data_IF_147909738137
#
_entry.id   IF_147909738137
#
_cell.length_a   1.000
_cell.length_b   1.000
_cell.length_c   1.000
_cell.angle_alpha   90.00
_cell.angle_beta   90.00
_cell.angle_gamma   90.00
#
_symmetry.space_group_name_H-M   'P 1'
#
loop_
_entity.id
_entity.type
_entity.pdbx_description
1 polymer ?
#
# COMPACT_ATOMS: atom_id res chain seq x y z
N UNK A 1 -5.71 6.90 -0.29
CA UNK A 1 -7.35 5.86 -0.22
C UNK A 1 -8.69 6.92 -0.35
N UNK A 2 -8.65 7.53 0.27
CA UNK A 2 -9.90 8.34 0.32
C UNK A 2 -10.65 8.66 -0.83
N UNK A 3 -9.58 9.45 -1.62
CA UNK A 3 -9.57 9.85 -3.18
C UNK A 3 -10.84 8.83 -3.49
N UNK A 4 -9.49 7.50 -4.05
CA UNK A 4 -9.83 6.12 -4.88
C UNK A 4 -11.29 5.56 -4.40
N UNK A 5 -11.73 5.57 -2.88
CA UNK A 5 -13.24 5.16 -2.45
C UNK A 5 -14.39 5.85 -3.15
N UNK A 6 -13.97 7.81 -3.03
CA UNK A 6 -14.55 8.38 -3.78
C UNK A 6 -14.58 8.32 -5.26
N UNK A 7 -13.34 8.13 -5.69
CA UNK A 7 -13.97 8.10 -7.67
C UNK A 7 -14.56 6.30 -7.57
N UNK A 8 -14.63 5.53 -6.80
CA UNK A 8 -15.02 4.16 -7.37
C UNK A 8 -16.57 3.73 -6.49
N UNK A 9 -16.98 4.56 -5.73
CA UNK A 9 -17.99 5.18 -4.50
C UNK A 9 -18.80 3.87 -5.04
N UNK A 10 -19.42 4.05 -6.26
CA UNK A 10 -20.73 3.15 -6.72
C UNK A 10 -20.27 1.42 -6.82
N UNK A 11 -19.15 1.15 -6.83
CA UNK A 11 -18.57 -0.09 -6.54
C UNK A 11 -18.13 -0.79 -5.16
N UNK A 12 -17.95 0.46 -3.99
CA UNK A 12 -18.37 0.34 -3.22
C UNK A 12 -19.06 0.76 -2.22
N UNK A 13 -20.54 1.01 -3.06
CA UNK A 13 -21.62 1.28 -2.05
C UNK A 13 -22.27 -0.26 -2.43
N UNK A 14 -21.92 -0.81 -3.61
CA UNK A 14 -22.41 -2.23 -3.83
C UNK A 14 -22.51 -3.09 -3.06
N UNK A 15 -20.97 -3.48 -3.15
CA UNK A 15 -20.35 -4.00 -2.58
C UNK A 15 -20.52 -4.23 -0.70
N UNK A 16 -20.72 -3.13 -0.30
CA UNK A 16 -21.17 -2.82 0.98
C UNK A 16 -22.37 -3.36 1.30
N UNK A 17 -23.14 -3.04 0.36
CA UNK A 17 -24.60 -3.68 0.51
C UNK A 17 -24.45 -5.31 0.67
N UNK A 18 -23.91 -5.67 -0.35
CA UNK A 18 -23.90 -7.38 -0.33
C UNK A 18 -23.11 -7.63 1.13
N UNK A 19 -22.55 -7.17 1.34
CA UNK A 19 -21.70 -7.49 2.15
C UNK A 19 -22.72 -7.29 3.86
N UNK A 20 -23.53 -6.82 3.91
CA UNK A 20 -24.50 -6.07 4.70
C UNK A 20 -25.74 -7.57 4.61
N UNK A 21 -26.16 -7.68 3.45
CA UNK A 21 -26.96 -8.67 3.21
C UNK A 21 -26.43 -9.80 3.68
N UNK A 22 -25.06 -10.51 3.26
CA UNK A 22 -24.58 -11.65 3.80
C UNK A 22 -24.48 -11.84 5.83
N UNK A 23 -24.21 -10.58 6.11
CA UNK A 23 -24.10 -10.83 7.66
C UNK A 23 -25.32 -10.39 8.03
N UNK A 24 -26.42 -10.18 7.08
CA UNK A 24 -28.19 -10.48 7.67
C UNK A 24 -28.83 -11.66 7.67
N UNK A 25 -28.08 -12.77 6.63
CA UNK A 25 -28.52 -13.76 6.58
C UNK A 25 -27.54 -14.95 7.04
N UNK A 26 -26.01 -14.37 7.59
CA UNK A 26 -25.64 -15.20 8.95
C UNK A 26 -26.42 -14.88 10.27
N UNK A 27 -26.72 -13.83 10.32
CA UNK A 27 -27.57 -13.51 12.06
C UNK A 27 -28.73 -13.81 11.88
N UNK A 28 -29.40 -14.02 10.86
CA UNK A 28 -30.62 -14.41 10.95
C UNK A 28 -30.64 -16.46 10.62
N UNK A 29 -29.46 -16.98 10.17
CA UNK A 29 -29.45 -18.06 10.57
C UNK A 29 -28.97 -18.71 11.65
N UNK A 30 -28.44 -17.96 12.50
CA UNK A 30 -28.51 -17.73 14.14
C UNK A 30 -29.44 -18.19 14.71
N UNK A 31 -30.56 -17.37 14.30
CA UNK A 31 -32.16 -17.15 14.85
C UNK A 31 -33.17 -18.79 14.36
N UNK A 32 -32.63 -19.02 13.35
CA UNK A 32 -33.47 -20.40 12.37
C UNK A 32 -32.52 -21.69 13.87
N UNK A 33 -31.30 -21.38 14.26
CA UNK A 33 -30.92 -22.40 14.50
C UNK A 33 -31.20 -23.07 16.41
N UNK A 34 -31.67 -21.57 16.75
CA UNK A 34 -32.63 -21.22 18.09
C UNK A 34 -33.64 -21.65 17.39
N UNK A 35 -34.55 -21.94 16.66
CA UNK A 35 -35.97 -22.70 16.56
C UNK A 35 -35.59 -23.70 16.05
N UNK A 36 -34.83 -24.97 15.72
CA UNK A 36 -34.60 -26.59 15.68
C UNK A 36 -34.46 -26.67 17.07
N UNK A 37 -33.68 -26.13 17.56
CA UNK A 37 -33.41 -26.23 19.10
C UNK A 37 -34.82 -26.69 19.51
N UNK A 38 -35.68 -25.14 19.44
CA UNK A 38 -37.20 -25.26 20.20
C UNK A 38 -38.23 -26.20 19.46
N UNK A 39 -37.61 -26.77 18.31
CA UNK A 39 -38.57 -27.74 17.40
C UNK A 39 -38.27 -28.93 18.07
N UNK A 40 -36.89 -29.23 18.42
CA UNK A 40 -36.39 -30.46 19.23
C UNK A 40 -36.96 -31.00 20.29
N UNK A 41 -37.09 -29.50 21.17
CA UNK A 41 -37.56 -30.20 22.77
C UNK A 41 -39.29 -30.25 22.40
N UNK A 42 -39.95 -29.00 21.58
CA UNK A 42 -41.07 -29.67 21.67
C UNK A 42 -41.23 -30.53 20.91
N UNK A 43 -40.60 -31.70 20.46
CA UNK A 43 -40.71 -33.13 19.70
C UNK A 43 -41.35 -32.45 18.73
N UNK A 44 -41.76 -31.62 17.62
CA UNK A 44 -41.96 -31.46 16.51
C UNK A 44 -41.65 -31.65 15.14
N UNK A 45 -41.18 -32.61 14.98
CA UNK A 45 -40.95 -33.35 13.55
C UNK A 45 -40.71 -32.62 12.23
N UNK A 46 -41.88 -32.09 12.11
CA UNK A 46 -42.32 -31.13 11.33
C UNK A 46 -41.86 -29.93 10.84
N UNK A 47 -41.65 -29.31 12.36
CA UNK A 47 -41.16 -28.15 12.63
C UNK A 47 -39.45 -27.90 12.64
N UNK A 48 -39.13 -29.29 12.99
CA UNK A 48 -37.94 -29.32 12.55
C UNK A 48 -37.06 -29.36 11.62
N UNK A 49 -37.67 -30.25 10.82
CA UNK A 49 -37.49 -30.55 9.51
C UNK A 49 -37.25 -29.33 8.37
N UNK A 50 -38.36 -28.58 8.55
CA UNK A 50 -39.17 -27.26 7.67
C UNK A 50 -37.44 -26.32 8.03
N UNK A 51 -37.19 -26.10 9.61
CA UNK A 51 -36.33 -25.10 10.07
C UNK A 51 -35.09 -25.67 9.25
N UNK A 52 -34.57 -27.21 9.13
CA UNK A 52 -33.22 -27.45 8.92
C UNK A 52 -33.15 -27.12 7.02
N UNK A 53 -34.24 -27.15 6.58
CA UNK A 53 -34.25 -26.84 4.98
C UNK A 53 -34.03 -25.91 5.19
N UNK A 54 -34.14 -24.89 5.72
CA UNK A 54 -34.37 -23.49 5.58
C UNK A 54 -33.05 -23.19 5.65
N UNK A 55 -32.12 -23.38 7.26
CA UNK A 55 -30.90 -23.64 7.27
C UNK A 55 -29.84 -23.83 6.21
N UNK A 56 -30.45 -24.87 5.61
CA UNK A 56 -29.38 -25.36 4.45
C UNK A 56 -29.36 -24.54 3.15
N UNK A 57 -30.64 -24.36 2.76
CA UNK A 57 -30.64 -23.09 1.96
C UNK A 57 -30.36 -21.85 1.82
N UNK A 58 -30.29 -21.15 3.16
CA UNK A 58 -29.24 -20.30 3.66
C UNK A 58 -27.84 -20.33 3.38
N UNK A 59 -27.44 -21.48 4.00
CA UNK A 59 -26.18 -21.63 3.72
C UNK A 59 -25.68 -21.28 2.45
N UNK A 60 -26.43 -22.24 1.67
CA UNK A 60 -26.46 -22.46 0.03
C UNK A 60 -26.38 -21.12 -0.26
N UNK A 61 -27.43 -19.90 -0.06
CA UNK A 61 -27.14 -18.77 -0.60
C UNK A 61 -26.15 -17.88 -0.20
N UNK A 62 -26.17 -17.83 1.10
CA UNK A 62 -24.38 -17.20 1.22
C UNK A 62 -23.42 -17.70 0.71
N UNK A 63 -23.42 -19.12 0.66
CA UNK A 63 -22.13 -19.66 0.02
C UNK A 63 -21.95 -18.89 -1.69
N UNK A 64 -23.07 -18.89 -1.97
CA UNK A 64 -23.02 -18.00 -3.87
C UNK A 64 -22.76 -16.69 -3.75
N UNK A 65 -23.34 -16.36 -2.57
CA UNK A 65 -23.40 -14.92 -2.57
C UNK A 65 -21.74 -14.02 -2.48
N UNK A 66 -21.21 -14.88 -1.28
CA UNK A 66 -19.66 -15.00 -0.78
C UNK A 66 -18.63 -15.29 -2.05
N UNK A 67 -19.21 -16.13 -2.75
CA UNK A 67 -18.19 -16.70 -4.41
C UNK A 67 -18.14 -14.94 -5.03
N UNK A 68 -19.52 -14.99 -5.33
CA UNK A 68 -19.42 -13.90 -6.10
C UNK A 68 -18.92 -12.66 -5.48
N UNK A 69 -19.09 -12.41 -4.05
CA UNK A 69 -18.44 -11.20 -3.31
C UNK A 69 -16.87 -10.85 -3.89
N UNK A 70 -16.38 -12.39 -3.47
CA UNK A 70 -14.97 -12.50 -3.59
C UNK A 70 -14.53 -12.04 -4.79
N UNK A 71 -14.88 -12.53 -5.82
CA UNK A 71 -14.24 -12.00 -7.48
C UNK A 71 -14.56 -10.69 -8.01
N UNK A 72 -15.87 -10.09 -6.99
CA UNK A 72 -16.13 -8.55 -7.08
C UNK A 72 -15.39 -8.17 -6.62
N UNK A 73 -14.80 -7.94 -5.03
CA UNK A 73 -14.06 -7.62 -4.56
C UNK A 73 -12.64 -7.63 -5.14
N UNK A 74 -12.19 -8.51 -5.73
CA UNK A 74 -11.05 -8.66 -6.23
C UNK A 74 -10.96 -8.08 -7.68
N UNK A 75 -11.86 -7.44 -8.46
CA UNK A 75 -12.27 -7.17 -9.92
C UNK A 75 -11.99 -5.37 -9.19
N UNK A 76 -12.53 -4.80 -7.97
CA UNK A 76 -12.98 -3.61 -7.62
C UNK A 76 -11.36 -3.18 -6.96
N UNK A 77 -10.32 -4.06 -6.74
CA UNK A 77 -9.18 -4.26 -6.17
C UNK A 77 -8.17 -4.14 -7.52
N UNK A 78 -8.36 -4.72 -8.45
CA UNK A 78 -7.63 -4.33 -9.42
C UNK A 78 -7.97 -2.88 -10.27
N UNK A 79 -9.26 -2.68 -10.29
CA UNK A 79 -9.44 -1.49 -11.25
C UNK A 79 -8.66 -0.36 -10.19
N UNK A 80 -9.04 -0.71 -9.10
CA UNK A 80 -8.14 0.51 -7.89
C UNK A 80 -6.74 0.23 -8.43
N UNK A 81 -5.98 -1.08 -8.23
CA UNK A 81 -4.84 -0.60 -8.94
C UNK A 81 -4.23 0.30 -10.20
N UNK A 82 -5.26 -0.66 -11.28
CA UNK A 82 -5.04 0.36 -12.36
C UNK A 82 -4.89 1.77 -12.35
N UNK A 83 -5.95 2.48 -11.98
CA UNK A 83 -6.13 3.51 -11.59
C UNK A 83 -4.92 4.02 -10.76
N UNK A 84 -4.28 3.39 -9.43
CA UNK A 84 -3.45 4.06 -8.78
C UNK A 84 -1.75 3.72 -9.18
N UNK A 85 -1.96 3.34 -10.50
CA UNK A 85 -0.49 2.92 -11.11
C UNK A 85 -0.80 3.98 -12.67
N UNK A 86 -1.84 4.13 -12.85
CA UNK A 86 -1.58 5.11 -13.85
C UNK A 86 -1.46 6.49 -13.44
N UNK A 87 -1.63 7.17 -12.21
CA UNK A 87 -1.70 7.83 -11.04
C UNK A 87 -0.01 8.34 -11.25
N UNK A 88 0.13 7.36 -10.43
CA UNK A 88 1.64 7.37 -10.48
C UNK A 88 2.28 7.81 -11.59
N UNK A 89 2.32 6.41 -12.48
CA UNK A 89 3.18 6.64 -13.56
C UNK A 89 3.07 8.00 -14.61
N UNK A 90 1.54 8.66 -14.18
CA UNK A 90 1.38 10.14 -15.02
C UNK A 90 2.39 11.12 -14.35
N UNK A 91 2.45 10.80 -12.70
CA UNK A 91 3.11 11.51 -12.01
C UNK A 91 4.45 11.83 -12.68
N UNK A 92 5.51 10.33 -12.64
CA UNK A 92 6.79 10.42 -13.44
C UNK A 92 7.03 10.65 -14.49
N UNK A 93 6.09 11.04 -15.22
CA UNK A 93 6.25 11.84 -17.00
C UNK A 93 6.34 13.39 -16.68
N UNK A 94 6.34 13.93 -15.08
CA UNK A 94 6.15 15.24 -15.29
C UNK A 94 7.38 15.43 -14.32
N UNK A 95 8.36 14.37 -14.12
CA UNK A 95 9.70 14.07 -12.93
C UNK A 95 10.72 15.32 -13.93
N UNK A 96 11.76 15.80 -13.31
CA UNK A 96 12.73 16.16 -13.75
C UNK A 96 13.77 14.59 -13.94
N UNK A 97 14.80 14.75 -14.88
CA UNK A 97 16.16 14.27 -15.28
C UNK A 97 16.50 13.77 -13.82
N UNK A 98 16.84 15.34 -13.17
CA UNK A 98 17.78 15.20 -11.83
C UNK A 98 17.16 14.45 -10.51
N UNK A 99 16.05 14.93 -10.85
CA UNK A 99 14.87 14.13 -9.94
C UNK A 99 14.63 12.35 -10.02
N UNK A 100 14.55 12.38 -11.05
CA UNK A 100 14.72 10.78 -11.07
C UNK A 100 15.43 9.84 -10.99
N UNK A 101 16.78 10.31 -11.57
CA UNK A 101 18.06 9.89 -11.47
C UNK A 101 18.60 10.34 -10.01
N UNK A 102 18.09 10.79 -9.01
CA UNK A 102 18.43 11.20 -7.60
C UNK A 102 18.47 9.50 -6.84
N UNK A 103 17.61 8.76 -7.62
CA UNK A 103 16.86 6.90 -6.76
C UNK A 103 17.06 6.20 -7.60
N UNK A 104 17.16 5.05 -6.79
CA UNK A 104 17.17 3.68 -7.90
C UNK A 104 15.70 3.86 -8.56
N UNK A 105 16.26 2.78 -9.46
CA UNK A 105 15.11 2.42 -10.31
C UNK A 105 13.86 1.50 -9.39
N UNK A 106 14.49 0.60 -8.72
CA UNK A 106 14.07 -0.08 -7.82
C UNK A 106 13.16 0.22 -7.02
N UNK A 107 13.13 1.92 -6.32
CA UNK A 107 12.65 2.79 -5.27
C UNK A 107 10.78 2.88 -6.65
N UNK A 108 11.31 2.68 -7.61
CA UNK A 108 9.72 3.10 -8.34
C UNK A 108 9.16 1.80 -8.70
N UNK A 109 10.11 0.46 -8.89
CA UNK A 109 9.02 -0.51 -8.70
C UNK A 109 8.64 -0.53 -7.90
N UNK A 110 9.00 -0.96 -6.61
CA UNK A 110 8.87 -1.03 -5.65
C UNK A 110 7.18 -0.73 -5.13
N UNK A 111 7.12 0.66 -5.74
CA UNK A 111 5.69 1.72 -5.52
C UNK A 111 4.97 0.79 -6.34
N UNK A 112 5.43 0.58 -7.82
CA UNK A 112 4.36 -0.07 -8.54
C UNK A 112 4.06 -1.52 -8.31
N UNK A 113 4.79 -2.13 -7.78
CA UNK A 113 4.12 -3.78 -7.28
C UNK A 113 3.99 -3.74 -5.48
N UNK A 114 5.49 -3.67 -5.07
CA UNK A 114 5.39 -3.99 -3.69
C UNK A 114 4.20 -3.34 -2.71
N UNK A 115 4.17 -1.72 -2.68
CA UNK A 115 3.89 -1.42 -1.98
C UNK A 115 2.30 -1.28 -2.06
N UNK A 116 2.11 -1.22 -3.52
CA UNK A 116 0.29 -1.55 -3.74
C UNK A 116 -0.31 -2.77 -3.56
N UNK A 117 0.77 -3.98 -3.33
CA UNK A 117 0.65 -4.98 -2.47
C UNK A 117 -0.27 -4.52 -0.98
N UNK A 118 0.83 -4.14 -0.43
CA UNK A 118 0.83 -3.22 0.93
C UNK A 118 -0.93 -2.76 1.52
N UNK A 119 -1.24 -1.73 0.30
CA UNK A 119 -2.37 -1.09 0.39
C UNK A 119 -3.33 -1.68 -0.02
N UNK A 120 -3.30 -2.98 -0.83
CA UNK A 120 -4.56 -3.73 -0.98
C UNK A 120 -4.89 -4.41 -0.30
N UNK A 121 -3.37 -5.47 0.66
CA UNK A 121 -3.42 -6.49 1.97
C UNK A 121 -4.18 -5.51 3.00
N UNK A 122 -3.33 -4.48 3.53
CA UNK A 122 -3.54 -3.66 4.71
C UNK A 122 -4.28 -2.55 4.64
N UNK A 123 -4.78 -2.44 3.20
CA UNK A 123 -5.51 -0.78 3.65
C UNK A 123 -7.19 -2.08 2.50
N UNK A 124 -7.15 -1.67 1.58
CA UNK A 124 -8.86 -1.81 0.95
C UNK A 124 -9.33 -3.40 1.09
N UNK A 125 -8.29 -4.82 1.40
CA UNK A 125 -9.28 -5.78 2.63
C UNK A 125 -9.70 -5.83 3.24
N UNK A 126 -8.64 -4.86 4.36
CA UNK A 126 -8.57 -4.68 5.65
C UNK A 126 -10.15 -3.76 6.28
N UNK A 127 -10.41 -2.85 4.96
CA UNK A 127 -11.68 -1.87 4.85
C UNK A 127 -12.69 -2.61 4.62
N UNK A 128 -12.66 -3.41 3.52
CA UNK A 128 -13.96 -4.22 3.98
C UNK A 128 -14.41 -5.57 4.63
N UNK A 129 -12.96 -5.87 5.48
CA UNK A 129 -13.17 -6.66 7.02
C UNK A 129 -13.83 -5.92 8.30
N UNK A 130 -13.64 -4.48 8.22
CA UNK A 130 -14.23 -3.76 8.90
C UNK A 130 -15.76 -3.49 8.96
N UNK A 131 -15.91 -3.31 7.60
CA UNK A 131 -17.08 -2.71 6.98
C UNK A 131 -18.44 -4.05 7.85
N UNK A 132 -17.52 -5.31 7.29
CA UNK A 132 -18.67 -6.61 7.29
C UNK A 132 -18.64 -6.64 8.86
N UNK A 133 -17.14 -7.06 9.68
CA UNK A 133 -17.53 -7.12 10.88
C UNK A 133 -18.44 -6.10 11.70
N UNK A 134 -18.37 -4.86 11.41
CA UNK A 134 -19.48 -3.75 11.94
C UNK A 134 -20.35 -4.29 11.48
N UNK A 135 -21.10 -4.41 10.59
CA UNK A 135 -22.63 -4.46 10.31
C UNK A 135 -22.70 -6.17 10.82
N UNK A 136 -22.07 -7.27 10.94
CA UNK A 136 -22.12 -8.10 11.54
C UNK A 136 -22.72 -8.40 13.00
N UNK A 137 -21.80 -7.00 13.68
CA UNK A 137 -21.50 -6.70 15.27
C UNK A 137 -23.04 -6.11 15.46
N UNK A 138 -23.37 -5.09 14.54
CA UNK A 138 -24.73 -4.49 14.63
C UNK A 138 -25.84 -4.86 14.88
N UNK A 139 -26.01 -6.20 13.51
CA UNK A 139 -26.83 -7.02 14.08
C UNK A 139 -26.99 -7.97 14.57
N UNK A 140 -25.94 -8.72 14.90
CA UNK A 140 -25.83 -9.46 16.25
C UNK A 140 -26.35 -8.55 17.39
N UNK A 141 -26.12 -7.50 17.79
CA UNK A 141 -26.71 -6.80 19.19
C UNK A 141 -27.74 -6.15 18.91
N UNK A 142 -28.41 -6.20 18.00
CA UNK A 142 -30.14 -5.67 17.83
C UNK A 142 -30.63 -7.28 18.31
N UNK A 143 -30.22 -8.35 17.34
CA UNK A 143 -30.84 -9.54 17.61
C UNK A 143 -30.65 -10.09 19.43
N UNK A 144 -29.82 -9.90 19.99
CA UNK A 144 -29.48 -10.11 21.37
C UNK A 144 -30.38 -9.49 22.06
N UNK A 145 -30.58 -7.96 21.55
CA UNK A 145 -31.44 -7.35 22.32
C UNK A 145 -32.97 -7.09 22.14
N UNK A 146 -32.99 -8.18 20.97
CA UNK A 146 -35.04 -8.74 20.63
C UNK A 146 -34.72 -9.80 21.51
N UNK A 147 -34.15 -10.36 21.75
CA UNK A 147 -34.06 -11.66 22.58
C UNK A 147 -34.14 -11.48 24.04
N UNK A 148 -33.10 -10.66 24.92
CA UNK A 148 -33.50 -10.01 25.96
C UNK A 148 -32.56 -9.11 25.80
N UNK A 149 -33.03 -7.71 26.41
CA UNK A 149 -32.08 -6.75 26.12
C UNK A 149 -31.12 -6.63 26.89
N UNK A 150 -31.16 -7.17 27.97
CA UNK A 150 -29.77 -7.76 29.03
C UNK A 150 -28.66 -8.34 27.99
N UNK A 151 -29.43 -8.89 27.07
CA UNK A 151 -27.82 -10.11 26.73
C UNK A 151 -27.39 -8.77 25.93
N UNK A 152 -27.45 -7.66 25.07
CA UNK A 152 -26.89 -6.97 24.71
C UNK A 152 -26.17 -5.92 25.30
N UNK A 153 -26.74 -5.33 26.50
CA UNK A 153 -25.94 -4.49 27.34
C UNK A 153 -24.89 -5.36 27.73
N UNK A 154 -24.72 -6.72 28.53
CA UNK A 154 -23.35 -7.86 28.94
C UNK A 154 -22.97 -7.64 27.38
N UNK A 155 -23.17 -8.15 26.60
CA UNK A 155 -22.28 -7.94 25.51
C UNK A 155 -21.40 -6.75 24.96
N UNK A 156 -22.31 -5.71 24.92
CA UNK A 156 -21.38 -4.49 24.71
C UNK A 156 -20.47 -3.90 25.65
N UNK A 157 -20.84 -4.64 27.36
CA UNK A 157 -19.68 -4.09 28.30
C UNK A 157 -18.61 -5.18 27.90
N UNK A 158 -18.47 -6.45 27.83
CA UNK A 158 -17.73 -7.40 27.40
C UNK A 158 -16.89 -7.32 26.56
N UNK A 159 -17.57 -6.36 25.31
CA UNK A 159 -16.51 -5.97 24.25
C UNK A 159 -16.10 -4.59 24.27
N UNK A 160 -16.27 -3.71 25.07
CA UNK A 160 -15.41 -2.86 25.77
C UNK A 160 -14.20 -3.48 26.53
N UNK A 161 -14.71 -4.69 27.14
CA UNK A 161 -13.16 -4.91 28.39
C UNK A 161 -12.19 -5.63 26.70
N UNK A 162 -12.57 -6.50 26.16
CA UNK A 162 -12.19 -7.19 25.17
C UNK A 162 -11.05 -5.65 23.84
N UNK A 163 -12.04 -4.82 23.55
CA UNK A 163 -11.47 -3.65 22.81
C UNK A 163 -10.18 -3.17 23.60
N UNK A 164 -10.46 -2.78 25.07
CA UNK A 164 -9.52 -1.99 26.29
C UNK A 164 -8.01 -3.09 26.35
N UNK A 165 -8.61 -4.51 26.38
CA UNK A 165 -6.81 -4.60 27.18
C UNK A 165 -6.11 -4.96 26.58
N UNK A 166 -6.47 -5.38 24.63
CA UNK A 166 -5.08 -5.17 24.05
C UNK A 166 -4.47 -3.97 24.23
N UNK A 167 -4.92 -2.73 23.90
CA UNK A 167 -4.74 -1.21 24.02
C UNK A 167 -3.40 -0.56 25.04
N UNK A 168 -3.82 -1.52 26.21
CA UNK A 168 -2.92 -1.74 27.34
C UNK A 168 -0.89 -2.19 26.73
N UNK A 169 -1.19 -2.79 26.27
CA UNK A 169 0.32 -3.18 25.05
C UNK A 169 0.97 -2.50 23.72
N UNK A 170 -0.15 -1.71 23.44
CA UNK A 170 0.22 -1.17 22.03
C UNK A 170 1.81 -0.40 21.92
N UNK A 171 1.92 0.11 23.21
CA UNK A 171 3.52 0.94 23.80
C UNK A 171 4.55 0.11 23.22
N UNK A 172 4.20 -1.19 23.91
CA UNK A 172 5.18 -2.58 23.91
C UNK A 172 5.35 -2.87 22.30
N UNK A 173 4.52 -3.55 21.48
CA UNK A 173 4.06 -3.57 20.69
C UNK A 173 5.20 -2.26 19.45
N UNK A 174 4.58 -1.28 19.75
CA UNK A 174 4.89 -0.26 18.78
C UNK A 174 6.73 -0.04 18.58
N UNK A 175 6.88 -0.17 19.86
CA UNK A 175 8.95 -0.17 20.06
C UNK A 175 9.50 -1.47 19.75
N UNK A 176 8.85 -2.63 19.49
CA UNK A 176 9.50 -3.77 19.01
C UNK A 176 9.00 -3.76 17.85
N UNK A 177 7.95 -3.56 16.87
CA UNK A 177 8.22 -3.28 15.75
C UNK A 177 8.80 -2.38 15.18
N UNK A 178 9.30 -1.07 16.09
CA UNK A 178 10.11 -0.38 15.13
C UNK A 178 11.66 -0.83 15.41
N UNK A 179 12.08 -1.94 16.25
CA UNK A 179 13.23 -2.62 16.74
C UNK A 179 13.58 -3.54 15.41
N UNK A 180 12.34 -4.06 14.80
CA UNK A 180 11.88 -5.22 13.89
C UNK A 180 12.37 -4.73 12.63
N UNK A 181 11.80 -2.96 12.15
CA UNK A 181 11.84 -2.58 11.14
C UNK A 181 13.29 -2.08 10.60
N UNK A 182 14.42 -2.03 12.19
CA UNK A 182 15.38 -1.10 12.10
C UNK A 182 16.84 -2.55 11.53
N UNK A 183 16.16 -3.63 11.90
CA UNK A 183 17.06 -4.73 12.02
C UNK A 183 16.94 -5.65 11.11
N UNK A 184 15.80 -5.02 10.28
CA UNK A 184 15.56 -5.01 9.02
C UNK A 184 15.98 -4.16 7.63
N UNK A 185 15.93 -3.25 8.10
CA UNK A 185 16.80 -2.10 7.55
C UNK A 185 18.29 -2.65 7.20
N UNK A 186 19.10 -2.92 8.85
CA UNK A 186 20.56 -3.78 8.92
C UNK A 186 21.09 -4.88 7.94
N UNK A 187 19.53 -5.97 7.92
CA UNK A 187 19.79 -6.96 7.30
C UNK A 187 19.81 -6.74 5.82
N UNK A 188 19.08 -6.15 5.16
CA UNK A 188 18.80 -5.71 3.95
C UNK A 188 20.26 -5.31 3.57
N UNK A 189 20.49 -4.09 4.16
CA UNK A 189 21.99 -3.12 3.93
C UNK A 189 23.35 -4.55 3.73
N UNK A 190 22.87 -5.41 5.01
CA UNK A 190 24.38 -6.00 5.18
C UNK A 190 24.25 -6.96 3.72
N UNK A 191 23.42 -7.84 3.44
CA UNK A 191 22.93 -8.85 2.18
C UNK A 191 23.40 -7.80 1.34
N UNK A 192 22.60 -7.07 1.01
CA UNK A 192 23.28 -5.85 -0.47
C UNK A 192 24.58 -6.02 -0.78
N UNK A 193 25.41 -5.56 0.73
CA UNK A 193 27.09 -5.00 0.50
C UNK A 193 27.78 -6.63 0.09
N UNK A 194 27.20 -7.58 1.01
CA UNK A 194 27.78 -9.06 0.73
C UNK A 194 27.32 -9.90 -0.89
N UNK A 195 27.28 -9.26 -1.12
CA UNK A 195 25.94 -9.50 -2.62
C UNK A 195 27.10 -8.54 -3.70
N UNK A 196 27.06 -7.35 -3.50
CA UNK A 196 28.16 -6.48 -4.24
C UNK A 196 29.41 -6.82 -4.51
N UNK A 197 30.12 -7.38 -3.09
CA UNK A 197 31.57 -7.61 -3.06
C UNK A 197 31.25 -9.17 -3.77
N UNK A 198 30.60 -9.83 -4.06
CA UNK A 198 30.83 -10.82 -4.58
C UNK A 198 31.92 -11.46 -4.99
N UNK A 199 32.39 -10.50 -6.64
CA UNK A 199 33.82 -10.34 -7.30
C UNK A 199 34.71 -10.33 -6.42
N UNK A 200 34.83 -9.46 -5.37
CA UNK A 200 36.25 -9.05 -4.96
C UNK A 200 36.34 -10.32 -3.62
N UNK A 201 35.20 -10.84 -2.98
CA UNK A 201 35.62 -12.27 -1.94
C UNK A 201 35.38 -13.07 -2.71
N UNK A 202 35.21 -13.28 -4.19
CA UNK A 202 35.77 -14.71 -5.37
C UNK A 202 37.14 -14.35 -5.59
N UNK A 203 37.57 -13.27 -5.91
CA UNK A 203 38.91 -13.26 -6.53
C UNK A 203 40.39 -13.25 -4.98
N UNK A 204 39.55 -12.99 -3.91
CA UNK A 204 40.26 -12.70 -2.65
C UNK A 204 40.39 -14.78 -2.11
N UNK A 205 39.27 -15.30 -2.16
CA UNK A 205 38.93 -16.85 -1.94
C UNK A 205 38.19 -16.60 -0.46
N UNK A 206 37.67 -15.39 -0.20
CA UNK A 206 37.25 -15.42 0.97
C UNK A 206 35.60 -15.49 0.91
N UNK A 207 34.95 -16.30 0.24
CA UNK A 207 33.50 -15.89 -0.14
C UNK A 207 32.50 -17.68 1.31
N UNK A 208 33.76 -17.74 2.49
CA UNK A 208 32.87 -18.23 3.54
C UNK A 208 32.60 -16.47 4.45
N UNK A 209 33.23 -15.27 4.30
CA UNK A 209 32.69 -14.38 4.92
C UNK A 209 31.73 -13.65 4.21
N UNK A 210 31.06 -14.38 3.12
CA UNK A 210 29.50 -13.59 2.64
C UNK A 210 28.50 -14.44 3.11
N UNK A 211 29.03 -15.59 3.97
CA UNK A 211 28.13 -16.53 4.88
C UNK A 211 28.29 -16.17 6.02
N UNK A 212 29.32 -15.85 6.56
CA UNK A 212 29.09 -15.07 8.00
C UNK A 212 28.27 -13.91 8.03
N UNK A 213 28.68 -12.85 6.91
CA UNK A 213 27.99 -11.42 6.77
C UNK A 213 26.66 -11.47 6.99
N UNK A 214 25.98 -12.40 6.31
CA UNK A 214 24.73 -12.84 6.14
C UNK A 214 24.07 -13.55 7.96
N UNK A 215 24.87 -14.57 8.12
CA UNK A 215 24.18 -14.94 8.92
C UNK A 215 24.23 -14.36 10.38
N UNK A 216 25.11 -13.70 10.65
CA UNK A 216 25.30 -12.64 12.04
C UNK A 216 24.27 -11.41 11.88
N UNK A 217 23.73 -11.25 10.33
CA UNK A 217 22.40 -10.26 10.08
C UNK A 217 21.41 -11.30 10.65
N UNK A 218 21.41 -12.24 9.96
CA UNK A 218 19.82 -13.30 9.85
C UNK A 218 19.59 -13.59 11.70
N UNK A 219 21.01 -13.49 12.02
CA UNK A 219 20.91 -13.88 14.14
C UNK A 219 19.86 -12.65 14.95
N UNK A 220 20.28 -11.16 14.22
CA UNK A 220 19.95 -10.17 14.95
C UNK A 220 18.51 -10.17 14.09
N UNK A 221 18.12 -10.12 13.08
CA UNK A 221 16.88 -10.00 12.52
C UNK A 221 15.61 -11.43 13.39
N UNK A 222 16.51 -12.48 13.43
CA UNK A 222 15.58 -13.32 14.26
C UNK A 222 15.22 -13.32 15.38
N UNK A 223 16.22 -12.35 16.32
CA UNK A 223 15.58 -11.81 17.45
C UNK A 223 14.93 -11.29 17.63
N UNK A 224 14.30 -9.98 16.46
CA UNK A 224 13.72 -9.22 16.78
C UNK A 224 12.23 -9.51 15.98
N UNK A 225 12.28 -10.24 15.64
CA UNK A 225 11.52 -11.20 14.48
C UNK A 225 10.53 -11.97 16.01
N UNK A 226 11.05 -12.54 16.55
CA UNK A 226 10.71 -13.31 17.72
C UNK A 226 10.33 -12.63 19.09
N UNK A 227 10.81 -11.75 19.61
CA UNK A 227 10.36 -10.70 20.47
C UNK A 227 9.26 -10.18 19.99
N UNK A 228 9.26 -9.29 18.17
CA UNK A 228 7.62 -8.79 18.26
C UNK A 228 6.64 -9.68 18.25
N UNK A 229 7.04 -11.18 17.63
CA UNK A 229 6.07 -12.38 18.02
C UNK A 229 5.57 -12.53 18.96
N UNK A 230 6.64 -12.44 20.40
CA UNK A 230 6.03 -12.75 21.69
C UNK A 230 5.06 -11.71 22.35
N UNK A 231 4.77 -10.64 22.15
CA UNK A 231 4.53 -9.57 22.26
C UNK A 231 2.90 -9.70 21.60
N UNK A 232 2.59 -9.84 20.19
CA UNK A 232 1.82 -10.02 19.44
C UNK A 232 0.85 -11.02 19.57
N UNK A 233 1.57 -12.13 19.96
CA UNK A 233 0.82 -13.43 20.61
C UNK A 233 0.59 -13.12 22.11
N UNK A 234 1.16 -12.47 22.99
CA UNK A 234 0.39 -12.43 24.34
C UNK A 234 -0.78 -11.17 23.95
N UNK A 235 -0.69 -10.56 23.37
CA UNK A 235 -2.07 -9.53 22.83
C UNK A 235 -3.41 -10.61 22.11
N UNK A 236 -2.83 -11.46 21.01
CA UNK A 236 -3.52 -12.26 20.43
C UNK A 236 -4.62 -13.24 21.46
N UNK A 237 -3.65 -13.82 22.35
CA UNK A 237 -4.37 -14.62 23.85
C UNK A 237 -4.48 -14.06 24.61
N UNK A 238 -4.76 -13.06 25.02
CA UNK A 238 -5.53 -11.71 26.23
C UNK A 238 -6.67 -11.84 25.52
N UNK A 239 -6.55 -11.18 24.19
CA UNK A 239 -8.09 -11.67 22.79
C UNK A 239 -8.82 -12.56 23.14
N UNK A 240 -8.26 -13.96 22.54
CA UNK A 240 -8.71 -15.08 22.77
C UNK A 240 -9.28 -15.12 23.99
N UNK A 241 -8.60 -15.35 24.94
CA UNK A 241 -9.38 -15.91 26.55
C UNK A 241 -10.63 -14.93 26.56
N UNK A 242 -9.99 -13.34 26.44
CA UNK A 242 -11.94 -12.29 26.47
C UNK A 242 -12.90 -12.87 25.72
N UNK A 243 -12.54 -13.24 24.67
CA UNK A 243 -13.50 -13.69 23.57
C UNK A 243 -14.41 -14.81 24.49
N UNK A 244 -13.80 -16.33 24.65
CA UNK A 244 -14.14 -17.45 25.31
C UNK A 244 -15.09 -16.99 26.32
N UNK A 245 -14.29 -16.28 27.58
CA UNK A 245 -14.81 -15.69 28.72
C UNK A 245 -16.22 -15.22 28.44
N UNK A 246 -16.41 -14.37 27.88
CA UNK A 246 -17.43 -13.61 27.38
C UNK A 246 -18.24 -14.09 26.46
N UNK A 247 -17.97 -15.43 25.70
CA UNK A 247 -18.89 -16.17 25.48
C UNK A 247 -19.84 -16.88 26.25
N UNK A 248 -19.01 -17.51 27.18
CA UNK A 248 -19.34 -18.60 28.37
C UNK A 248 -20.05 -17.61 29.28
N UNK A 249 -19.95 -16.74 29.65
CA UNK A 249 -20.68 -15.34 30.49
C UNK A 249 -22.03 -15.33 29.32
N UNK A 250 -22.35 -14.96 28.23
CA UNK A 250 -23.69 -14.84 27.82
C UNK A 250 -24.53 -16.35 27.83
N UNK A 251 -23.64 -17.11 27.26
CA UNK A 251 -24.23 -18.42 27.14
C UNK A 251 -24.81 -18.86 28.50
N UNK A 252 -24.08 -18.48 29.77
CA UNK A 252 -24.67 -18.85 31.10
C UNK A 252 -25.82 -17.92 31.49
N UNK A 253 -25.29 -16.79 31.32
CA UNK A 253 -26.57 -15.87 31.13
C UNK A 253 -28.31 -15.87 30.67
N UNK A 254 -27.87 -16.26 29.42
CA UNK A 254 -29.14 -17.25 28.19
C UNK A 254 -29.46 -17.86 29.10
N UNK A 255 -29.01 -19.16 29.62
CA UNK A 255 -29.19 -20.21 30.43
C UNK A 255 -30.07 -19.81 31.74
N UNK A 256 -29.93 -18.60 32.25
CA UNK A 256 -30.30 -18.38 33.39
C UNK A 256 -31.39 -17.47 33.26
N UNK A 257 -31.79 -16.68 32.14
CA UNK A 257 -33.07 -16.41 31.95
C UNK A 257 -34.11 -17.15 31.17
N UNK A 258 -33.26 -18.37 30.35
CA UNK A 258 -34.08 -19.39 29.97
C UNK A 258 -34.75 -19.97 31.33
N UNK A 259 -33.98 -20.73 32.16
CA UNK A 259 -35.06 -20.91 33.56
C UNK A 259 -35.73 -20.16 33.80
N UNK A 260 -36.02 -19.09 33.92
CA UNK A 260 -36.84 -17.72 34.44
C UNK A 260 -37.85 -18.06 32.89
N UNK A 261 -38.08 -18.52 32.22
CA UNK A 261 -38.76 -18.48 31.03
C UNK A 261 -39.04 -17.08 30.36
N UNK A 262 -37.99 -16.41 30.69
CA UNK A 262 -37.45 -15.07 30.07
C UNK A 262 -37.62 -14.72 28.68
N UNK A 263 -36.93 -16.23 28.17
CA UNK A 263 -36.20 -16.32 26.57
C UNK A 263 -36.46 -17.85 26.93
N UNK A 264 -36.54 -18.48 25.26
CA UNK A 264 -36.76 -19.66 25.23
C UNK A 264 -35.25 -20.51 25.22
N UNK A 265 -35.48 -21.82 25.38
CA UNK A 265 -34.07 -22.55 25.65
C UNK A 265 -33.13 -22.71 24.40
N UNK A 266 -33.98 -22.50 23.11
CA UNK A 266 -33.43 -22.47 21.77
C UNK A 266 -32.28 -21.39 21.54
N UNK A 267 -32.89 -20.47 22.41
CA UNK A 267 -32.10 -18.85 22.44
C UNK A 267 -30.31 -18.67 22.81
N UNK A 268 -30.00 -19.94 23.73
CA UNK A 268 -29.19 -20.04 24.01
C UNK A 268 -27.85 -20.58 23.01
N UNK A 269 -28.50 -21.53 21.92
CA UNK A 269 -27.71 -21.93 20.92
C UNK A 269 -27.23 -20.35 20.28
N UNK A 270 -28.29 -19.88 19.78
CA UNK A 270 -28.29 -18.62 19.24
C UNK A 270 -27.86 -17.19 19.37
N UNK A 271 -27.82 -17.47 20.75
CA UNK A 271 -26.89 -16.54 21.52
C UNK A 271 -25.43 -16.59 21.45
N UNK A 272 -24.69 -18.36 21.52
CA UNK A 272 -23.45 -18.27 21.54
C UNK A 272 -23.41 -18.08 20.20
N UNK A 273 -23.87 -18.26 18.82
CA UNK A 273 -23.39 -17.96 17.65
C UNK A 273 -23.05 -16.55 17.19
N UNK A 274 -24.18 -15.78 17.87
CA UNK A 274 -24.31 -14.34 17.72
C UNK A 274 -22.98 -13.68 18.56
N UNK A 275 -22.82 -14.22 20.03
CA UNK A 275 -21.69 -13.60 20.79
C UNK A 275 -20.52 -13.68 20.03
N UNK A 276 -20.78 -15.02 19.45
CA UNK A 276 -18.80 -14.73 18.54
C UNK A 276 -18.75 -14.21 17.39
N UNK A 277 -19.64 -13.94 16.89
CA UNK A 277 -19.60 -12.49 15.57
C UNK A 277 -19.59 -11.33 16.40
N UNK A 278 -20.08 -11.20 17.61
CA UNK A 278 -19.53 -9.99 18.13
C UNK A 278 -18.20 -9.92 18.32
N UNK A 279 -17.72 -10.63 19.16
CA UNK A 279 -16.70 -10.46 19.60
C UNK A 279 -15.67 -10.97 19.25
N UNK A 280 -15.73 -11.48 17.70
CA UNK A 280 -14.45 -11.83 17.02
C UNK A 280 -14.66 -10.43 16.13
N UNK A 281 -15.90 -9.83 15.85
CA UNK A 281 -15.89 -8.72 15.01
C UNK A 281 -15.13 -7.50 15.23
N UNK A 282 -15.61 -7.32 16.79
CA UNK A 282 -15.45 -6.31 17.34
C UNK A 282 -13.64 -6.62 18.09
N UNK A 283 -13.19 -7.59 18.52
CA UNK A 283 -11.77 -7.63 18.90
C UNK A 283 -11.07 -7.94 18.44
N UNK A 284 -11.05 -7.83 16.89
CA UNK A 284 -10.38 -7.60 16.01
C UNK A 284 -9.92 -6.24 15.09
N UNK A 285 -10.92 -5.39 15.54
CA UNK A 285 -11.33 -4.44 15.06
C UNK A 285 -10.36 -3.63 15.11
N UNK A 286 -9.33 -3.21 16.18
CA UNK A 286 -8.42 -2.82 16.45
C UNK A 286 -7.13 -2.94 16.18
N UNK A 287 -6.95 -4.29 15.50
CA UNK A 287 -5.82 -4.32 14.58
C UNK A 287 -6.02 -4.19 13.10
N UNK A 288 -7.37 -4.22 12.35
CA UNK A 288 -7.48 -4.22 11.31
C UNK A 288 -7.07 -2.60 11.05
N UNK A 289 -7.77 -1.80 11.79
CA UNK A 289 -7.82 -0.33 11.77
C UNK A 289 -6.22 0.03 12.22
N UNK A 290 -5.52 -0.49 12.69
CA UNK A 290 -3.72 -0.30 12.49
C UNK A 290 -3.48 -0.63 11.57
N UNK A 291 -3.71 -1.62 10.42
CA UNK A 291 -3.41 -2.21 9.52
C UNK A 291 -3.68 -0.91 8.08
N UNK A 292 -4.89 -0.81 8.06
CA UNK A 292 -5.45 0.67 7.01
C UNK A 292 -4.42 1.74 7.35
N UNK A 293 -4.18 2.39 8.91
CA UNK A 293 -3.88 3.72 9.54
C UNK A 293 -2.51 3.07 8.81
N UNK A 294 -1.40 2.23 8.64
CA UNK A 294 -0.41 1.49 8.49
C UNK A 294 -0.54 1.96 6.79
N UNK A 295 -1.44 1.64 6.30
CA UNK A 295 -1.20 2.68 4.50
C UNK A 295 -1.21 3.76 4.25
N UNK A 296 -1.27 5.14 5.47
CA UNK A 296 -1.32 6.24 5.16
C UNK A 296 -0.14 6.91 5.01
N UNK A 297 1.35 6.47 6.01
CA UNK A 297 1.98 6.55 5.17
C UNK A 297 2.87 6.58 3.57
N UNK A 298 2.23 5.67 3.37
CA UNK A 298 2.91 4.88 2.14
C UNK A 298 2.02 6.48 1.19
N UNK A 299 0.68 6.21 1.07
CA UNK A 299 0.14 7.74 0.54
C UNK A 299 0.75 8.99 0.00
N UNK A 300 1.19 8.80 1.82
CA UNK A 300 1.75 10.32 1.81
C UNK A 300 3.40 10.23 1.48
N UNK A 301 3.98 9.81 1.46
CA UNK A 301 5.11 8.76 0.80
C UNK A 301 5.19 9.28 -1.32
N UNK A 302 3.84 9.52 -1.58
CA UNK A 302 3.82 8.96 -2.85
C UNK A 302 3.25 10.43 -3.17
N UNK A 303 2.49 11.55 -2.40
CA UNK A 303 1.94 12.85 -2.50
C UNK A 303 2.97 13.76 -2.34
N UNK A 304 3.82 13.03 -1.40
CA UNK A 304 4.50 14.33 -0.72
C UNK A 304 5.96 14.42 -1.80
N UNK A 305 6.36 13.37 -2.49
CA UNK A 305 7.20 13.49 -3.69
C UNK A 305 6.49 14.24 -5.05
N UNK A 306 5.45 14.05 -5.11
CA UNK A 306 4.62 14.54 -6.31
C UNK A 306 4.29 15.60 -5.89
N UNK A 307 4.80 15.91 -4.71
CA UNK A 307 4.38 17.51 -4.58
C UNK A 307 5.32 18.59 -5.17
N UNK A 308 6.55 17.52 -4.16
CA UNK A 308 7.93 18.28 -5.16
C UNK A 308 8.15 18.89 -6.70
N UNK A 309 7.23 17.11 -7.60
CA UNK A 309 6.67 17.96 -8.66
C UNK A 309 6.64 19.08 -9.15
N UNK A 310 7.07 20.05 -8.75
CA UNK A 310 6.24 21.28 -9.48
C UNK A 310 6.05 20.83 -10.92
N UNK A 311 5.26 21.67 -11.19
CA UNK A 311 4.62 21.51 -12.80
C UNK A 311 6.09 22.69 -13.12
N UNK A 312 7.36 21.60 -14.09
CA UNK A 312 7.87 22.98 -14.74
C UNK A 312 7.13 23.80 -15.45
N UNK A 313 7.02 24.57 -15.52
CA UNK A 313 6.05 25.57 -16.50
C UNK A 313 7.31 26.32 -17.45
N UNK A 314 7.54 25.37 -18.26
CA UNK A 314 8.21 25.59 -19.63
C UNK A 314 6.97 26.57 -20.39
N UNK A 315 6.69 27.85 -20.74
CA UNK A 315 5.66 28.55 -21.38
C UNK A 315 6.12 28.80 -22.84
N UNK A 316 7.48 28.76 -22.86
CA UNK A 316 7.58 29.81 -24.51
C UNK A 316 7.85 28.58 -25.27
N UNK A 317 6.64 28.23 -25.96
CA UNK A 317 6.69 27.45 -27.46
C UNK A 317 7.85 28.21 -28.70
N UNK A 318 8.98 27.73 -28.71
CA UNK A 318 9.87 28.02 -30.06
C UNK A 318 9.71 26.65 -30.06
N UNK A 319 9.72 26.59 -31.78
CA UNK A 319 10.55 25.31 -32.34
C UNK A 319 11.28 26.13 -33.79
N UNK A 320 12.85 26.13 -33.70
CA UNK A 320 13.88 26.10 -34.48
C UNK A 320 13.16 25.04 -35.56
N UNK A 321 12.92 25.43 -36.79
CA UNK A 321 12.87 25.06 -37.78
C UNK A 321 13.40 24.77 -38.78
N UNK A 322 13.92 23.53 -39.13
CA UNK A 322 15.09 22.91 -39.49
C UNK A 322 15.45 23.53 -41.07
N UNK A 323 14.18 23.86 -41.40
CA UNK A 323 14.01 24.89 -43.37
C UNK A 323 14.48 26.20 -43.17
N UNK A 324 14.98 26.67 -42.20
CA UNK A 324 15.17 28.24 -41.65
C UNK A 324 16.98 28.48 -41.06
N UNK A 325 17.52 27.29 -41.20
CA UNK A 325 18.59 27.18 -40.37
C UNK A 325 19.65 27.39 -42.02
N UNK A 326 20.18 28.83 -41.76
CA UNK A 326 21.29 29.17 -42.72
C UNK A 326 22.77 28.34 -42.17
N UNK A 327 23.81 28.21 -43.33
CA UNK A 327 25.26 27.72 -42.60
C UNK A 327 25.43 28.88 -41.96
N UNK A 328 26.50 28.16 -41.02
CA UNK A 328 26.90 29.64 -40.05
C UNK A 328 26.51 30.35 -38.86
N UNK A 329 25.22 30.42 -38.73
CA UNK A 329 24.19 31.03 -37.90
C UNK A 329 24.91 30.18 -36.71
N UNK A 330 24.39 30.45 -35.17
CA UNK A 330 24.39 30.68 -34.47
C UNK A 330 23.19 29.40 -33.99
N UNK A 331 23.20 28.60 -33.19
CA UNK A 331 22.30 27.72 -33.14
C UNK A 331 22.48 27.46 -31.49
N UNK A 332 23.35 27.35 -30.55
CA UNK A 332 23.63 27.10 -29.40
C UNK A 332 24.58 27.40 -28.91
N UNK A 333 24.33 28.48 -27.79
CA UNK A 333 25.16 29.42 -27.26
C UNK A 333 24.99 28.79 -25.30
N UNK A 334 26.40 28.88 -24.76
CA UNK A 334 26.54 29.04 -23.35
C UNK A 334 27.44 30.37 -23.18
N UNK A 335 26.40 31.33 -21.94
CA UNK A 335 26.36 32.42 -21.57
C UNK A 335 27.06 32.60 -19.99
N UNK A 336 28.42 32.43 -19.42
CA UNK A 336 28.85 32.18 -18.31
C UNK A 336 28.43 31.30 -17.74
N UNK A 337 28.44 29.67 -18.47
CA UNK A 337 27.85 28.67 -17.73
C UNK A 337 28.93 27.81 -16.71
N UNK A 338 27.83 27.96 -15.29
CA UNK A 338 28.60 27.23 -14.16
C UNK A 338 27.85 26.49 -13.63
N UNK A 339 28.65 24.94 -13.38
CA UNK A 339 27.70 23.63 -12.89
C UNK A 339 28.06 23.61 -11.67
N UNK A 340 27.86 22.89 -10.20
CA UNK A 340 28.25 22.10 -8.81
C UNK A 340 26.75 21.39 -8.75
N UNK A 341 27.72 20.32 -8.34
CA UNK A 341 27.08 18.32 -7.47
C UNK A 341 27.14 19.37 -5.89
N UNK A 342 25.57 19.68 -5.37
CA UNK A 342 26.21 20.04 -3.85
C UNK A 342 27.39 21.23 -3.69
N UNK A 343 28.25 20.80 -3.08
CA UNK A 343 29.68 21.73 -3.19
C UNK A 343 30.79 21.23 -3.67
N UNK A 344 30.70 20.64 -4.43
CA UNK A 344 31.51 20.27 -5.72
C UNK A 344 31.64 20.92 -6.67
N UNK A 345 32.08 22.05 -7.55
CA UNK A 345 32.09 23.05 -8.55
C UNK A 345 32.64 21.88 -9.86
N UNK A 346 31.84 21.89 -10.67
CA UNK A 346 32.74 21.20 -11.92
C UNK A 346 33.37 21.72 -12.90
N UNK A 347 32.70 23.08 -13.04
CA UNK A 347 32.95 24.24 -14.19
C UNK A 347 32.69 25.79 -13.97
N UNK A 348 33.13 26.24 -14.04
CA UNK A 348 33.16 27.87 -14.18
C UNK A 348 32.95 28.53 -15.07
N UNK A 349 31.66 29.44 -15.25
CA UNK A 349 32.25 30.63 -16.56
C UNK A 349 32.77 29.79 -17.91
N UNK A 350 32.25 28.70 -18.05
CA UNK A 350 32.14 28.28 -19.69
C UNK A 350 31.34 29.35 -20.48
N UNK A 351 32.11 30.17 -21.27
CA UNK A 351 30.81 30.84 -22.96
C UNK A 351 31.90 30.27 -23.99
N UNK A 352 30.78 29.54 -24.82
CA UNK A 352 30.50 28.83 -25.99
C UNK A 352 29.68 29.15 -27.01
N UNK A 353 29.96 29.58 -28.63
CA UNK A 353 29.42 29.51 -29.56
C UNK A 353 28.96 27.95 -30.30
N UNK A 354 28.27 27.30 -30.89
CA UNK A 354 27.44 26.49 -31.75
C UNK A 354 26.87 27.01 -33.07
N UNK A 355 27.89 26.35 -34.38
CA UNK A 355 27.00 27.02 -35.61
C UNK A 355 26.43 26.12 -36.16
N UNK A 356 25.44 26.23 -36.89
CA UNK A 356 24.88 25.82 -37.49
C UNK A 356 25.52 24.70 -39.02
N UNK A 357 25.46 23.40 -38.51
CA UNK A 357 26.31 22.39 -39.74
C UNK A 357 27.32 21.74 -39.26
N UNK A 358 27.73 22.70 -38.21
CA UNK A 358 29.46 22.35 -37.59
C UNK A 358 29.48 21.05 -36.41
N UNK A 359 30.99 20.19 -36.89
CA UNK A 359 30.87 19.39 -36.10
C UNK A 359 31.99 20.04 -34.45
N UNK A 360 31.41 19.81 -33.70
CA UNK A 360 32.31 20.31 -32.40
C UNK A 360 32.93 18.97 -31.48
N UNK A 361 34.00 18.86 -31.28
CA UNK A 361 34.97 17.78 -30.83
C UNK A 361 35.22 18.35 -29.26
N UNK A 362 34.80 17.70 -27.89
CA UNK A 362 35.05 18.07 -26.42
C UNK A 362 36.10 17.00 -25.73
N UNK A 363 36.84 17.55 -25.69
CA UNK A 363 38.11 16.89 -25.47
C UNK A 363 38.65 17.32 -23.84
N UNK A 364 39.29 16.46 -22.72
CA UNK A 364 39.59 16.59 -21.73
C UNK A 364 39.70 15.25 -20.74
N UNK A 365 40.35 15.18 -19.41
CA UNK A 365 40.45 14.14 -18.79
C UNK A 365 39.44 13.80 -18.53
N UNK A 366 39.36 12.66 -18.18
CA UNK A 366 38.08 11.70 -16.77
C UNK A 366 37.65 12.59 -16.09
N UNK A 367 36.11 12.85 -15.63
CA UNK A 367 36.10 13.64 -14.45
C UNK A 367 35.71 15.06 -14.86
N UNK A 368 36.83 15.54 -16.12
CA UNK A 368 36.83 17.22 -16.37
C UNK A 368 35.17 17.68 -16.58
N UNK A 369 33.92 16.83 -16.61
CA UNK A 369 32.63 17.39 -16.69
C UNK A 369 32.26 17.61 -17.98
N UNK A 370 32.48 16.82 -18.94
CA UNK A 370 32.23 15.75 -20.40
C UNK A 370 31.04 16.12 -20.58
N UNK A 371 30.34 15.12 -20.00
CA UNK A 371 29.14 14.66 -19.83
C UNK A 371 28.54 15.27 -19.30
N UNK A 372 28.60 16.24 -18.18
CA UNK A 372 27.81 16.98 -17.16
C UNK A 372 27.38 17.94 -18.41
N UNK A 373 28.18 18.45 -18.83
CA UNK A 373 28.86 19.95 -19.90
C UNK A 373 27.63 19.46 -21.48
N UNK A 374 27.15 18.32 -21.94
CA UNK A 374 26.70 17.72 -22.62
C UNK A 374 25.02 17.41 -22.20
N UNK A 375 24.96 17.08 -20.98
CA UNK A 375 23.56 17.16 -20.02
C UNK A 375 23.19 18.99 -19.95
N UNK A 376 24.15 19.06 -20.04
CA UNK A 376 23.96 20.74 -19.57
C UNK A 376 23.00 21.19 -21.14
N UNK A 377 24.10 21.03 -22.44
CA UNK A 377 23.52 21.57 -23.91
C UNK A 377 22.25 20.92 -24.16
N UNK A 378 21.86 19.81 -23.73
CA UNK A 378 20.88 19.13 -23.95
C UNK A 378 19.83 19.69 -23.02
N UNK A 379 19.72 20.23 -21.94
CA UNK A 379 18.88 20.47 -20.88
C UNK A 379 18.17 19.58 -19.79
N UNK A 380 19.22 18.31 -20.05
CA UNK A 380 19.09 17.57 -18.85
C UNK A 380 19.17 18.36 -17.31
N UNK A 381 20.32 19.01 -17.55
CA UNK A 381 20.42 19.42 -16.23
C UNK A 381 19.86 21.22 -16.52
N UNK A 382 20.14 22.02 -15.60
CA UNK A 382 19.86 23.09 -14.90
C UNK A 382 21.31 23.65 -14.78
N UNK A 383 21.72 24.56 -15.60
CA UNK A 383 23.21 25.28 -14.59
C UNK A 383 22.72 25.93 -13.36
N UNK A 384 23.95 25.88 -12.43
CA UNK A 384 23.82 26.37 -11.61
C UNK A 384 24.28 28.29 -11.38
N UNK A 385 24.55 28.74 -12.37
CA UNK A 385 24.64 30.32 -13.07
C UNK A 385 24.98 30.03 -13.97
N UNK A 386 24.35 31.40 -15.21
CA UNK A 386 24.74 31.23 -16.41
C UNK A 386 23.38 31.21 -17.16
N UNK A 387 23.74 30.65 -18.55
CA UNK A 387 22.31 30.01 -19.38
C UNK A 387 22.88 28.96 -20.44
N UNK A 388 21.95 28.27 -21.05
CA UNK A 388 22.29 28.04 -22.23
C UNK A 388 21.18 28.23 -23.32
N UNK A 389 21.40 28.72 -24.41
CA UNK A 389 20.29 28.97 -25.26
C UNK A 389 20.64 28.60 -26.71
N UNK A 390 18.61 28.30 -26.66
CA UNK A 390 18.87 27.83 -28.71
C UNK A 390 18.70 29.01 -29.35
N UNK A 391 19.44 29.29 -30.06
CA UNK A 391 19.28 30.39 -31.06
C UNK A 391 19.18 31.74 -29.62
N UNK A 392 18.46 32.69 -29.75
CA UNK A 392 18.15 33.62 -28.61
C UNK A 392 17.27 33.55 -27.80
N UNK A 393 16.80 32.09 -26.94
CA UNK A 393 15.74 31.67 -26.20
C UNK A 393 16.66 30.73 -25.22
N UNK A 394 16.46 30.82 -23.81
CA UNK A 394 17.32 30.36 -22.60
C UNK A 394 16.26 28.68 -22.65
N UNK A 395 17.05 27.50 -22.94
CA UNK A 395 16.85 26.39 -22.57
C UNK A 395 15.47 26.21 -21.50
N UNK A 396 16.30 27.16 -20.29
CA UNK A 396 15.61 26.91 -19.20
C UNK A 396 13.71 27.79 -19.43
N UNK A 397 13.30 28.41 -20.29
CA UNK A 397 12.32 29.10 -20.96
C UNK A 397 11.20 28.46 -21.98
N UNK A 398 12.04 27.57 -22.55
CA UNK A 398 11.37 26.64 -23.88
C UNK A 398 10.95 25.42 -23.38
N UNK A 399 9.41 24.99 -23.82
CA UNK A 399 8.70 23.84 -23.49
C UNK A 399 9.45 22.55 -23.63
N UNK A 400 9.26 21.58 -22.92
CA UNK A 400 9.93 20.23 -22.86
C UNK A 400 9.79 19.62 -24.60
N UNK A 401 8.92 19.26 -24.71
CA UNK A 401 8.65 19.61 -26.31
C UNK A 401 9.17 19.73 -27.22
N UNK A 402 9.35 20.95 -27.46
CA UNK A 402 10.11 21.78 -28.31
C UNK A 402 11.75 21.67 -27.96
N UNK A 403 12.21 21.40 -26.53
CA UNK A 403 13.91 21.47 -26.13
C UNK A 403 14.07 19.74 -26.79
N UNK A 404 13.34 18.64 -26.64
CA UNK A 404 13.24 17.36 -26.87
C UNK A 404 13.35 17.56 -28.73
N UNK A 405 12.48 18.17 -29.48
CA UNK A 405 12.27 18.06 -30.67
C UNK A 405 13.56 18.56 -31.03
N UNK A 406 14.01 19.28 -30.65
CA UNK A 406 15.16 19.95 -31.19
C UNK A 406 16.93 19.74 -30.93
N UNK A 407 16.80 18.89 -29.94
CA UNK A 407 18.07 18.31 -29.09
C UNK A 407 18.06 17.23 -28.95
N UNK A 408 19.02 16.05 -29.46
CA UNK A 408 19.07 14.58 -28.97
C UNK A 408 20.20 14.68 -28.05
N UNK A 409 19.95 13.90 -27.27
CA UNK A 409 21.51 13.40 -26.31
C UNK A 409 20.98 11.81 -26.45
N UNK A 410 22.60 11.47 -26.89
CA UNK A 410 22.73 9.92 -26.80
C UNK A 410 23.79 9.45 -26.28
N UNK A 411 23.35 8.94 -25.21
CA UNK A 411 24.02 8.36 -23.86
C UNK A 411 25.35 7.54 -24.14
N UNK A 412 26.31 7.27 -23.41
CA UNK A 412 27.32 6.59 -23.66
C UNK A 412 27.25 4.78 -23.50
N UNK A 413 26.16 4.65 -22.82
CA UNK A 413 25.66 3.25 -22.86
C UNK A 413 24.32 3.25 -23.17
N UNK A 414 23.31 3.04 -24.43
CA UNK A 414 22.18 3.65 -24.67
C UNK A 414 20.99 2.39 -23.86
N UNK A 415 20.59 2.61 -23.24
CA UNK A 415 19.31 1.86 -22.68
C UNK A 415 18.76 1.47 -23.66
N UNK A 416 18.53 0.11 -24.01
CA UNK A 416 17.78 -0.87 -24.97
C UNK A 416 16.12 -1.12 -24.02
N UNK A 417 15.26 -0.75 -24.37
CA UNK A 417 13.78 -1.40 -24.45
C UNK A 417 13.92 -2.97 -24.85
N UNK A 418 13.22 -3.39 -23.90
CA UNK A 418 12.83 -5.18 -24.61
C UNK A 418 11.29 -4.77 -25.25
N UNK A 419 11.61 -5.04 -26.49
CA UNK A 419 10.73 -4.71 -27.92
C UNK A 419 11.40 -5.19 -29.23
N UNK A 420 10.69 -4.84 -30.34
CA UNK A 420 11.21 -4.87 -32.00
C UNK A 420 11.87 -3.65 -32.07
N UNK A 421 13.23 -3.81 -32.92
CA UNK A 421 13.73 -2.92 -33.07
C UNK A 421 13.13 -1.95 -33.72
N UNK A 422 11.89 -2.11 -34.50
CA UNK A 422 10.96 -0.39 -35.07
C UNK A 422 10.60 -0.14 -33.56
N UNK A 423 10.30 -0.47 -32.90
CA UNK A 423 9.10 0.21 -31.42
C UNK A 423 10.55 0.81 -30.77
#
# INVERSE_FOLDING_TARGET
MAYYIKKFWKAFASLTLFLVVTQTLTVYASVINANILNALIGRNLRSFLEQVIILLCIWGLVAVIEYGLDIYEQHLIQNLDIAIRADIAQTLTHESYVHYNRRDISVYESWLNNDLQLINQQGFESLFSVIEGSAGAVLALTTLAYFHWLLAVVAVFLTGIIIITPHLLDHQLTVVSKRLTHENEQFVAATHDALHAFNLLYAFQSLPLLIAKVHRASVKLKQANVDRTVVQTRIMMMGFLGNILSQVILMGLSGWLALQRLVSIGTISAVGSLASNVFNSLGNISNLLGLIRGTKPIFQKYKAECRLIAPYKRNVDFTVSARQIQKQQPVLTTDQLTFQFGNQQVFKNVSQTFYAGEKTLITGESGAGKSTFLKLLAGYLQPTAGAVKLGSISLAALSLGNLRGSILYLDQQPDLINGTVRE
#
